data_IF_975896544750
#
_entry.id   IF_975896544750
#
_cell.length_a   1.000
_cell.length_b   1.000
_cell.length_c   1.000
_cell.angle_alpha   90.00
_cell.angle_beta   90.00
_cell.angle_gamma   90.00
#
_symmetry.space_group_name_H-M   'P 1'
#
loop_
_entity.id
_entity.type
_entity.pdbx_description
1 polymer ?
#
# COMPACT_ATOMS: atom_id res chain seq x y z
N UNK A 1 11.59 -0.15 -38.41
CA UNK A 1 12.89 -0.44 -37.60
C UNK A 1 12.14 -0.45 -35.65
N UNK A 2 12.60 -1.32 -34.91
CA UNK A 2 12.72 -1.14 -33.83
C UNK A 2 13.32 -0.40 -33.02
N UNK A 3 13.54 0.71 -32.53
CA UNK A 3 14.13 1.31 -31.68
C UNK A 3 14.08 0.81 -30.49
N UNK A 4 15.08 -0.13 -30.17
CA UNK A 4 15.53 -0.38 -28.84
C UNK A 4 15.59 0.42 -28.31
N UNK A 5 14.78 0.34 -27.02
CA UNK A 5 14.62 1.73 -26.21
C UNK A 5 15.67 1.45 -25.48
N UNK A 6 16.39 2.40 -24.85
CA UNK A 6 17.51 2.03 -23.57
C UNK A 6 17.17 1.92 -22.37
N UNK A 7 17.62 1.52 -21.66
CA UNK A 7 17.01 1.55 -19.90
C UNK A 7 17.20 3.30 -19.64
N UNK A 8 17.97 4.09 -20.08
CA UNK A 8 17.55 5.05 -19.44
C UNK A 8 16.20 6.02 -20.40
N UNK A 9 16.16 5.65 -21.28
CA UNK A 9 14.52 6.09 -22.18
C UNK A 9 13.54 5.68 -21.05
N UNK A 10 13.42 4.19 -21.19
CA UNK A 10 12.22 3.81 -20.38
C UNK A 10 12.09 4.10 -18.81
N UNK A 11 13.07 4.74 -18.41
CA UNK A 11 13.42 5.19 -16.76
C UNK A 11 12.39 7.12 -17.34
N UNK A 12 13.02 7.43 -18.23
CA UNK A 12 11.97 8.88 -18.25
C UNK A 12 10.57 8.89 -18.84
N UNK A 13 10.82 7.89 -19.61
CA UNK A 13 9.19 7.43 -19.64
C UNK A 13 8.05 7.07 -18.47
N UNK A 14 8.67 6.40 -17.91
CA UNK A 14 8.28 5.77 -16.43
C UNK A 14 8.05 7.19 -15.34
N UNK A 15 8.76 8.01 -15.36
CA UNK A 15 8.34 9.09 -14.67
C UNK A 15 7.66 10.05 -14.90
N UNK A 16 8.01 10.41 -16.42
CA UNK A 16 6.86 11.03 -16.64
C UNK A 16 5.38 10.66 -17.20
N UNK A 17 5.28 9.18 -16.72
CA UNK A 17 3.79 8.80 -16.82
C UNK A 17 3.50 8.87 -15.69
N UNK A 18 4.39 8.94 -14.63
CA UNK A 18 4.50 9.17 -13.24
C UNK A 18 3.66 9.94 -12.63
N UNK A 19 4.57 11.30 -13.23
CA UNK A 19 3.76 12.63 -12.82
C UNK A 19 2.60 13.32 -13.83
N UNK A 20 2.12 12.50 -14.85
CA UNK A 20 0.51 12.56 -15.07
C UNK A 20 -0.53 12.26 -14.09
N UNK A 21 -0.13 10.97 -13.86
CA UNK A 21 -0.49 9.78 -12.51
C UNK A 21 -0.64 10.78 -11.20
N UNK A 22 0.15 11.59 -10.89
CA UNK A 22 0.56 11.81 -9.26
C UNK A 22 -0.62 12.50 -8.43
N UNK A 23 -1.42 13.28 -9.24
CA UNK A 23 -2.50 13.61 -8.54
C UNK A 23 -3.55 13.17 -8.09
N UNK A 24 -3.85 11.87 -9.24
CA UNK A 24 -5.16 10.81 -8.71
C UNK A 24 -4.29 10.11 -7.90
N UNK A 25 -3.03 9.48 -8.17
CA UNK A 25 -2.67 8.85 -6.93
C UNK A 25 -2.77 9.50 -5.21
N UNK A 26 -2.28 10.20 -5.09
CA UNK A 26 -2.68 11.49 -4.38
C UNK A 26 -3.97 11.61 -3.23
N UNK A 27 -4.77 11.26 -4.37
CA UNK A 27 -6.25 11.40 -3.80
C UNK A 27 -6.40 9.86 -3.29
N UNK A 28 -6.57 8.68 -4.37
CA UNK A 28 -6.73 7.40 -4.67
C UNK A 28 -6.41 7.00 -3.40
N UNK A 29 -4.71 7.30 -2.73
CA UNK A 29 -4.12 6.70 -1.90
C UNK A 29 -4.35 7.30 -0.59
N UNK A 30 -4.77 8.70 -0.25
CA UNK A 30 -5.80 9.02 1.21
C UNK A 30 -7.28 8.12 1.37
N UNK A 31 -7.96 8.11 -0.03
CA UNK A 31 -9.26 7.13 0.29
C UNK A 31 -8.90 5.81 0.29
N UNK A 32 -7.83 5.36 0.11
CA UNK A 32 -7.87 3.52 0.34
C UNK A 32 -7.45 3.97 2.00
N UNK A 33 -6.50 4.64 2.00
CA UNK A 33 -6.28 4.85 3.85
C UNK A 33 -7.42 4.67 4.76
N UNK A 34 -8.25 5.27 4.12
CA UNK A 34 -9.69 5.81 5.00
C UNK A 34 -10.66 4.28 4.62
N UNK A 35 -10.66 3.96 3.59
CA UNK A 35 -11.57 2.87 3.54
C UNK A 35 -10.73 1.41 3.99
N UNK A 36 -9.63 1.53 4.08
CA UNK A 36 -8.37 0.29 4.97
C UNK A 36 -8.54 0.42 6.53
N UNK A 37 -9.05 1.86 7.23
CA UNK A 37 -9.70 1.71 8.60
C UNK A 37 -9.05 3.20 8.79
N UNK A 38 -8.62 3.83 8.51
CA UNK A 38 -8.45 5.22 9.45
C UNK A 38 -9.30 5.77 9.74
N UNK A 39 -10.52 5.87 8.89
CA UNK A 39 -12.08 5.73 9.04
C UNK A 39 -12.99 5.20 9.26
N UNK A 40 -14.06 5.31 9.41
CA UNK A 40 -15.37 4.22 9.55
C UNK A 40 -16.19 5.34 8.74
N UNK A 41 -16.54 4.69 7.76
CA UNK A 41 -17.82 5.31 6.77
C UNK A 41 -19.04 4.54 7.63
N UNK A 42 -19.98 5.92 7.62
CA UNK A 42 -21.09 5.37 7.69
C UNK A 42 -22.22 4.25 6.95
N UNK A 43 -21.90 4.93 5.59
CA UNK A 43 -22.59 4.20 4.07
C UNK A 43 -21.53 4.40 3.34
N UNK A 44 -21.78 3.52 2.01
CA UNK A 44 -21.10 3.61 0.81
C UNK A 44 -22.26 3.42 -0.17
N UNK A 45 -22.02 3.77 -1.39
CA UNK A 45 -22.81 4.09 -1.83
C UNK A 45 -21.63 3.35 -3.47
N UNK A 46 -22.45 2.64 -4.26
CA UNK A 46 -22.08 2.05 -5.72
C UNK A 46 -20.79 2.69 -6.20
N UNK A 47 -21.17 4.17 -6.39
CA UNK A 47 -20.28 4.60 -7.22
C UNK A 47 -18.80 4.71 -6.18
N UNK A 48 -18.65 4.70 -4.94
CA UNK A 48 -17.78 4.64 -3.78
C UNK A 48 -17.43 3.23 -3.87
N UNK A 49 -17.88 2.52 -4.41
CA UNK A 49 -17.21 0.95 -4.45
C UNK A 49 -16.62 0.60 -5.87
N UNK A 50 -16.87 1.44 -6.76
CA UNK A 50 -16.12 1.58 -7.94
C UNK A 50 -14.97 2.70 -8.13
N UNK A 51 -14.75 3.74 -7.44
CA UNK A 51 -13.96 4.16 -7.11
C UNK A 51 -12.78 3.39 -6.07
N UNK A 52 -13.31 2.71 -4.93
CA UNK A 52 -12.48 1.44 -4.69
C UNK A 52 -11.85 0.87 -5.65
N UNK A 53 -12.20 0.13 -6.25
CA UNK A 53 -11.40 -0.77 -7.26
C UNK A 53 -10.72 0.15 -8.17
N UNK A 54 -10.95 1.23 -8.67
CA UNK A 54 -10.28 2.48 -9.27
C UNK A 54 -8.70 2.33 -8.70
N UNK A 55 -8.92 3.08 -7.14
CA UNK A 55 -8.10 3.22 -6.44
C UNK A 55 -7.21 2.39 -6.22
N UNK A 56 -7.73 1.12 -6.21
CA UNK A 56 -6.78 -0.55 -5.81
C UNK A 56 -5.63 -0.46 -7.40
N UNK A 57 -6.42 0.29 -8.79
CA UNK A 57 -5.63 -0.09 -9.76
C UNK A 57 -4.54 1.18 -10.01
N UNK A 58 -4.98 2.33 -9.21
CA UNK A 58 -4.47 3.11 -9.63
C UNK A 58 -3.01 2.93 -8.64
N UNK A 59 -3.26 2.62 -7.42
CA UNK A 59 -1.59 2.35 -6.59
C UNK A 59 -1.08 1.07 -7.24
N UNK A 60 -1.60 0.18 -7.60
CA UNK A 60 -0.52 -0.59 -8.59
C UNK A 60 -0.18 0.23 -9.47
N UNK A 61 -0.50 1.17 -10.11
CA UNK A 61 0.04 1.83 -11.83
C UNK A 61 1.29 2.59 -10.92
N UNK A 62 1.20 3.17 -9.77
CA UNK A 62 2.28 3.67 -9.16
C UNK A 62 3.36 2.78 -8.49
N UNK A 63 2.47 1.67 -7.85
CA UNK A 63 3.90 0.82 -7.65
C UNK A 63 4.43 0.19 -9.43
N UNK A 64 4.21 -0.07 -10.06
CA UNK A 64 4.74 -0.24 -11.11
C UNK A 64 5.54 0.71 -11.69
N UNK A 65 5.21 1.88 -12.19
CA UNK A 65 5.75 2.87 -12.75
C UNK A 65 6.90 3.18 -11.91
N UNK A 66 7.14 3.70 -10.47
CA UNK A 66 7.83 3.53 -9.75
C UNK A 66 8.84 2.72 -9.39
N UNK A 67 8.69 1.45 -10.00
CA UNK A 67 9.13 -0.13 -9.70
C UNK A 67 9.62 -0.27 -8.85
N UNK A 68 8.88 -0.71 -7.86
CA UNK A 68 8.47 -1.09 -6.07
C UNK A 68 8.60 -2.71 -6.55
N UNK A 69 9.14 -3.54 -6.02
CA UNK A 69 9.92 -4.58 -5.95
C UNK A 69 8.47 -5.30 -5.37
N UNK A 70 7.70 -6.57 -6.37
CA UNK A 70 6.46 -6.75 -5.69
C UNK A 70 7.09 -8.48 -5.06
N UNK A 71 7.01 -7.98 -4.03
CA UNK A 71 7.33 -9.35 -3.12
C UNK A 71 5.91 -10.36 -2.49
N UNK A 72 4.67 -9.54 -2.67
CA UNK A 72 3.03 -10.15 -2.58
C UNK A 72 2.45 -8.66 -3.77
N UNK A 73 1.35 -9.38 -4.51
CA UNK A 73 0.10 -8.81 -5.32
C UNK A 73 -0.51 -7.70 -4.16
N UNK A 74 -0.42 -6.67 -3.38
CA UNK A 74 -1.30 -6.14 -2.57
C UNK A 74 -2.37 -5.29 -3.22
N UNK A 75 -2.59 -4.82 -4.38
CA UNK A 75 -3.84 -4.07 -5.00
C UNK A 75 -4.62 -5.21 -5.71
N UNK A 76 -3.68 -5.67 -6.67
CA UNK A 76 -4.64 -6.57 -7.95
C UNK A 76 -5.60 -6.05 -8.52
N UNK A 77 -4.24 -4.66 -9.21
CA UNK A 77 -5.57 -3.93 -9.75
C UNK A 77 -5.58 -3.90 -11.09
N UNK A 78 -5.09 -5.23 -11.86
CA UNK A 78 -5.69 -5.69 -13.34
C UNK A 78 -6.82 -6.11 -12.80
N UNK A 79 -6.92 -7.09 -11.78
CA UNK A 79 -8.19 -7.69 -11.28
C UNK A 79 -9.24 -6.93 -11.55
N UNK A 80 -8.90 -5.43 -10.71
CA UNK A 80 -9.55 -4.92 -10.74
C UNK A 80 -9.81 -4.12 -11.58
N UNK A 81 -9.65 -3.95 -12.86
CA UNK A 81 -10.16 -3.61 -14.17
C UNK A 81 -10.83 -4.36 -14.89
N UNK A 82 -10.22 -5.83 -15.03
CA UNK A 82 -11.13 -7.33 -14.94
C UNK A 82 -12.67 -7.47 -14.47
N UNK A 83 -12.70 -6.80 -13.04
CA UNK A 83 -14.05 -6.55 -12.28
C UNK A 83 -15.01 -5.66 -12.69
N UNK A 84 -14.19 -4.38 -13.20
CA UNK A 84 -14.91 -3.04 -13.88
C UNK A 84 -15.34 -3.56 -15.05
N UNK A 85 -14.93 -4.18 -15.58
CA UNK A 85 -15.05 -5.07 -17.48
C UNK A 85 -16.56 -5.92 -17.13
N UNK A 86 -16.55 -6.52 -16.32
CA UNK A 86 -17.48 -7.29 -15.83
C UNK A 86 -18.41 -6.72 -15.31
N UNK A 87 -18.51 -6.47 -14.56
CA UNK A 87 -19.35 -5.87 -13.80
C UNK A 87 -20.49 -4.63 -14.52
N UNK A 88 -19.51 -3.95 -15.67
CA UNK A 88 -20.50 -3.43 -16.29
C UNK A 88 -21.55 -3.94 -17.63
N UNK A 89 -21.09 -5.12 -17.63
CA UNK A 89 -21.95 -6.24 -18.16
C UNK A 89 -22.81 -6.89 -17.03
N UNK A 90 -22.98 -6.67 -16.32
CA UNK A 90 -23.52 -7.78 -15.22
C UNK A 90 -23.21 -8.20 -14.42
N UNK A 91 -22.33 -8.88 -14.47
CA UNK A 91 -21.33 -9.86 -13.71
C UNK A 91 -21.05 -9.41 -11.99
N UNK A 92 -21.90 -9.11 -11.44
CA UNK A 92 -22.01 -8.44 -9.70
C UNK A 92 -20.84 -9.85 -9.18
N UNK A 93 -21.28 -11.15 -9.24
CA UNK A 93 -21.05 -12.61 -8.71
C UNK A 93 -19.30 -12.53 -8.52
N UNK A 94 -18.48 -11.81 -9.79
CA UNK A 94 -17.17 -11.54 -9.06
C UNK A 94 -16.68 -10.50 -7.99
N UNK A 95 -17.38 -9.39 -8.07
CA UNK A 95 -17.28 -8.45 -7.39
C UNK A 95 -17.28 -9.02 -6.25
N UNK A 96 -18.84 -9.22 -6.05
CA UNK A 96 -18.55 -9.85 -4.23
C UNK A 96 -17.44 -10.84 -3.62
N UNK A 97 -17.30 -11.73 -4.77
CA UNK A 97 -16.07 -12.51 -4.32
C UNK A 97 -15.31 -12.23 -4.19
N UNK A 98 -14.93 -10.91 -4.87
CA UNK A 98 -13.39 -10.55 -4.27
C UNK A 98 -13.61 -9.96 -3.01
N UNK A 99 -14.18 -8.76 -2.74
CA UNK A 99 -14.78 -8.20 -1.81
C UNK A 99 -14.66 -8.96 -0.60
N UNK A 100 -15.48 -10.04 -0.57
CA UNK A 100 -15.44 -11.55 0.73
C UNK A 100 -14.21 -11.99 0.62
N UNK A 101 -13.47 -12.24 -0.12
CA UNK A 101 -11.92 -12.89 -0.26
C UNK A 101 -11.29 -11.58 0.69
N UNK A 102 -11.46 -10.85 0.33
CA UNK A 102 -10.64 -9.35 1.07
C UNK A 102 -11.07 -9.22 2.45
N UNK A 103 -12.07 -9.72 3.27
CA UNK A 103 -13.04 -9.41 4.51
C UNK A 103 -12.59 -10.94 4.83
N UNK A 104 -12.56 -12.04 4.25
CA UNK A 104 -12.19 -13.55 5.45
C UNK A 104 -10.49 -13.52 5.33
N UNK A 105 -9.96 -12.90 4.67
CA UNK A 105 -8.66 -12.50 5.09
C UNK A 105 -7.64 -11.97 6.60
N UNK A 106 -8.89 -10.80 7.10
CA UNK A 106 -8.67 -9.88 7.92
C UNK A 106 -8.51 -10.89 9.46
N UNK A 107 -6.92 -10.52 9.76
CA UNK A 107 -6.48 -11.48 11.04
C UNK A 107 -7.35 -10.74 12.41
N UNK A 108 -8.34 -10.25 12.70
CA UNK A 108 -8.98 -9.80 13.93
C UNK A 108 -8.84 -10.78 15.02
N UNK A 109 -8.85 -12.32 14.86
CA UNK A 109 -8.70 -13.12 16.16
C UNK A 109 -7.26 -13.33 16.41
N UNK A 110 -6.58 -12.95 15.42
CA UNK A 110 -4.92 -13.36 15.65
C UNK A 110 -4.32 -12.00 16.67
N UNK A 111 -5.40 -11.00 15.66
CA UNK A 111 -4.51 -9.80 16.63
C UNK A 111 -4.96 -9.22 18.06
N UNK A 112 -6.10 -10.20 18.23
CA UNK A 112 -6.68 -10.25 19.25
C UNK A 112 -6.22 -10.81 20.54
N UNK A 113 -5.55 -12.48 19.81
CA UNK A 113 -4.79 -13.05 20.83
C UNK A 113 -3.67 -12.54 21.03
N UNK A 114 -2.54 -11.51 20.21
CA UNK A 114 -1.47 -11.18 20.24
C UNK A 114 -1.95 -9.94 21.46
N UNK A 115 -2.96 -9.18 21.94
CA UNK A 115 -3.23 -8.00 22.47
C UNK A 115 -3.73 -8.75 23.96
N UNK A 116 -4.18 -9.83 23.21
CA UNK A 116 -4.30 -10.25 25.38
C UNK A 116 -3.16 -10.78 25.76
N UNK A 117 -2.11 -11.91 24.61
CA UNK A 117 -0.78 -11.72 25.53
C UNK A 117 0.15 -10.86 25.44
N UNK A 118 0.20 -9.70 25.40
CA UNK A 118 1.14 -8.49 25.49
C UNK A 118 0.32 -8.07 26.91
N UNK A 119 -1.10 -7.69 26.52
CA UNK A 119 -1.60 -7.49 28.10
C UNK A 119 -1.32 -8.68 29.57
N UNK A 120 -1.47 -9.70 29.30
CA UNK A 120 -1.86 -10.46 30.71
C UNK A 120 -0.85 -11.23 30.27
N UNK A 121 0.31 -11.57 29.83
CA UNK A 121 1.85 -12.19 29.92
C UNK A 121 2.75 -11.33 30.15
N UNK A 122 3.03 -10.71 28.79
CA UNK A 122 4.28 -9.91 28.58
C UNK A 122 4.04 -8.75 29.11
N UNK A 123 2.98 -7.99 29.59
CA UNK A 123 3.37 -6.53 30.32
C UNK A 123 3.44 -5.60 29.34
N UNK A 124 3.40 -6.02 28.22
CA UNK A 124 4.20 -5.14 27.22
C UNK A 124 3.04 -3.78 26.77
N UNK A 125 2.78 -3.00 27.85
CA UNK A 125 2.17 -1.63 27.56
C UNK A 125 2.39 -0.98 26.06
N UNK A 126 3.65 -0.78 25.46
CA UNK A 126 3.53 -0.50 24.23
C UNK A 126 3.19 -1.01 23.10
N UNK A 127 3.15 -2.43 22.98
CA UNK A 127 2.86 -3.73 22.35
C UNK A 127 1.41 -3.48 22.18
N UNK A 128 0.66 -3.53 23.33
CA UNK A 128 -0.80 -3.94 23.56
C UNK A 128 -1.29 -2.17 23.07
N UNK A 129 -1.10 -1.52 23.12
CA UNK A 129 -1.45 -0.01 22.80
C UNK A 129 -1.76 -0.15 21.30
N UNK A 130 -0.42 -0.54 20.51
CA UNK A 130 -0.10 -0.62 18.71
C UNK A 130 -1.11 -1.93 18.28
N UNK A 131 -1.16 -3.02 19.16
CA UNK A 131 -2.26 -3.84 18.79
C UNK A 131 -3.64 -3.59 18.61
N UNK A 132 -3.96 -2.40 19.89
CA UNK A 132 -5.36 -2.45 19.89
C UNK A 132 -5.96 -1.12 19.12
N UNK A 133 -4.98 -0.24 18.79
CA UNK A 133 -5.03 0.62 17.48
C UNK A 133 -4.82 -0.42 16.08
N UNK A 134 -4.55 -1.46 15.90
CA UNK A 134 -4.19 -1.99 14.89
C UNK A 134 -5.65 -3.02 14.70
N UNK A 135 -6.41 -3.31 15.69
CA UNK A 135 -7.17 -3.84 15.68
C UNK A 135 -9.00 -2.97 15.47
N UNK A 136 -8.12 -1.82 16.00
CA UNK A 136 -9.52 -0.82 15.63
C UNK A 136 -9.66 -0.83 14.19
N UNK A 137 -8.19 0.03 13.20
CA UNK A 137 -8.30 0.07 12.06
C UNK A 137 -8.90 -1.13 11.26
N UNK A 138 -8.34 -2.51 11.64
CA UNK A 138 -9.13 -4.04 11.07
C UNK A 138 -10.42 -3.86 11.19
N UNK A 139 -11.02 -3.47 12.32
CA UNK A 139 -12.47 -3.18 12.58
C UNK A 139 -13.20 -2.65 11.49
N UNK A 140 -12.21 -1.24 11.68
CA UNK A 140 -13.31 -0.36 10.45
C UNK A 140 -13.15 -0.45 9.37
N UNK A 141 -11.85 -1.05 8.58
CA UNK A 141 -11.69 -2.20 7.37
C UNK A 141 -12.74 -2.77 7.43
N UNK A 142 -12.76 -3.95 7.76
CA UNK A 142 -14.19 -4.72 7.89
C UNK A 142 -15.61 -4.39 7.88
N UNK A 143 -15.71 -3.17 8.39
CA UNK A 143 -17.28 -2.34 8.74
C UNK A 143 -17.06 -1.82 7.09
N UNK A 144 -16.34 -1.14 6.72
CA UNK A 144 -16.13 -0.37 5.41
C UNK A 144 -16.33 -1.48 3.87
N UNK A 145 -15.68 -2.59 4.43
CA UNK A 145 -15.97 -3.24 2.87
C UNK A 145 -17.36 -4.07 3.31
N UNK A 146 -17.86 -4.42 4.59
CA UNK A 146 -19.47 -4.88 4.38
C UNK A 146 -20.21 -3.66 4.06
N UNK A 147 -19.87 -2.64 4.20
CA UNK A 147 -20.95 -1.12 3.54
C UNK A 147 -20.54 -1.20 2.60
N UNK A 148 -19.55 -1.96 1.48
CA UNK A 148 -19.95 -1.60 -0.16
C UNK A 148 -20.67 -3.18 -0.13
N UNK A 149 -20.59 -4.05 0.21
CA UNK A 149 -21.32 -5.00 0.00
C UNK A 149 -22.65 -5.08 0.43
N UNK A 150 -23.52 -3.85 1.01
CA UNK A 150 -24.65 -3.43 1.51
C UNK A 150 -24.57 -2.82 0.03
N UNK A 151 -24.22 -1.99 -0.26
CA UNK A 151 -24.40 -0.98 -1.22
C UNK A 151 -24.65 -1.54 -2.48
N UNK A 152 -24.21 -2.54 -2.62
CA UNK A 152 -24.05 -3.81 -3.93
C UNK A 152 -25.53 -4.44 -4.18
N UNK A 153 -25.77 -4.72 -2.99
CA UNK A 153 -27.10 -5.78 -2.40
C UNK A 153 -28.56 -4.92 -1.95
N UNK A 154 -28.39 -3.59 -1.91
CA UNK A 154 -29.25 -2.49 -1.70
C UNK A 154 -30.11 -2.29 -3.05
N UNK A 155 -29.42 -2.24 -4.12
CA UNK A 155 -29.81 -1.53 -5.62
C UNK A 155 -30.02 -3.21 -6.60
N UNK A 156 -31.31 -2.94 -7.12
CA UNK A 156 -32.07 -3.78 -8.22
C UNK A 156 -30.80 -4.14 -8.84
N UNK A 157 -30.95 -4.83 -9.79
CA UNK A 157 -29.25 -5.12 -10.65
C UNK A 157 -29.22 -4.69 -12.21
N UNK A 158 -30.48 -4.55 -12.50
CA UNK A 158 -30.94 -3.50 -13.85
C UNK A 158 -30.06 -1.79 -13.38
N UNK A 159 -30.23 -1.39 -12.14
CA UNK A 159 -29.91 -0.22 -11.64
C UNK A 159 -28.47 -0.17 -11.14
N UNK A 160 -28.03 -1.29 -10.76
CA UNK A 160 -26.89 -1.60 -10.27
C UNK A 160 -25.76 -1.35 -11.32
N UNK A 161 -25.67 -1.59 -12.14
CA UNK A 161 -25.41 -2.12 -13.63
C UNK A 161 -25.41 -1.18 -13.89
N UNK A 162 -26.15 0.16 -14.17
CA UNK A 162 -26.39 1.81 -14.74
C UNK A 162 -25.87 2.53 -13.82
N UNK A 163 -25.40 2.15 -12.80
CA UNK A 163 -24.85 3.05 -12.01
C UNK A 163 -23.37 2.70 -11.61
N UNK A 164 -22.92 1.80 -12.11
CA UNK A 164 -21.37 0.83 -12.11
C UNK A 164 -20.91 1.86 -13.82
N UNK A 165 -21.81 1.56 -14.76
CA UNK A 165 -21.44 2.50 -16.04
C UNK A 165 -21.58 3.83 -15.85
N UNK A 166 -22.48 4.30 -15.31
CA UNK A 166 -22.37 5.96 -14.65
C UNK A 166 -20.80 6.27 -14.07
N UNK A 167 -20.58 5.56 -12.96
CA UNK A 167 -19.34 5.58 -11.98
C UNK A 167 -18.14 5.31 -12.96
N UNK A 168 -17.70 4.41 -13.83
CA UNK A 168 -17.03 3.44 -14.17
C UNK A 168 -16.24 4.95 -15.65
N UNK A 169 -17.54 5.33 -16.39
CA UNK A 169 -17.32 6.95 -17.03
C UNK A 169 -15.90 8.31 -16.61
N UNK A 170 -16.40 7.69 -15.27
CA UNK A 170 -16.21 9.10 -14.25
C UNK A 170 -14.48 8.63 -14.27
N UNK A 171 -13.87 7.65 -14.42
CA UNK A 171 -12.48 7.21 -14.30
C UNK A 171 -12.16 6.75 -15.14
N UNK A 172 -12.82 6.99 -16.19
CA UNK A 172 -12.30 6.47 -17.77
C UNK A 172 -12.52 5.24 -18.00
N UNK A 173 -13.24 4.54 -17.52
CA UNK A 173 -13.40 3.08 -17.43
C UNK A 173 -14.51 2.50 -18.12
N UNK A 174 -14.61 3.02 -19.75
CA UNK A 174 -15.43 2.62 -20.93
C UNK A 174 -15.13 0.95 -20.93
N UNK A 175 -15.65 -0.28 -21.40
CA UNK A 175 -15.16 -1.30 -21.93
C UNK A 175 -13.55 -1.25 -22.66
N UNK A 176 -13.95 -0.59 -23.89
CA UNK A 176 -12.75 -0.05 -24.72
C UNK A 176 -11.40 0.33 -24.30
N UNK A 177 -11.77 1.12 -23.20
CA UNK A 177 -10.90 1.92 -22.87
C UNK A 177 -9.92 1.17 -21.52
N UNK A 178 -10.45 0.30 -20.91
CA UNK A 178 -10.71 -1.18 -19.88
C UNK A 178 -9.71 -1.49 -20.53
N UNK A 179 -9.79 -2.10 -21.80
CA UNK A 179 -9.20 -3.29 -22.30
C UNK A 179 -7.63 -2.75 -22.66
N UNK A 180 -7.52 -1.26 -23.31
CA UNK A 180 -6.51 -0.41 -23.46
C UNK A 180 -5.74 -0.37 -22.16
N UNK A 181 -6.16 -0.28 -21.43
CA UNK A 181 -5.61 -0.29 -20.13
C UNK A 181 -4.61 -1.39 -19.53
N UNK A 182 -5.63 -2.42 -19.60
CA UNK A 182 -5.25 -3.62 -19.54
C UNK A 182 -3.96 -4.30 -20.10
N UNK A 183 -3.73 -3.81 -21.55
CA UNK A 183 -2.85 -4.18 -22.80
C UNK A 183 -1.26 -2.98 -22.64
N UNK A 184 -2.18 -2.05 -21.64
CA UNK A 184 -0.84 -1.00 -21.80
C UNK A 184 -0.05 -1.53 -20.56
N UNK A 185 -0.74 -2.03 -19.16
CA UNK A 185 0.32 -3.10 -18.29
C UNK A 185 0.79 -3.72 -18.42
N UNK A 186 0.85 -4.19 -19.68
CA UNK A 186 1.52 -5.63 -20.21
C UNK A 186 2.80 -5.03 -20.94
N UNK A 187 2.99 -3.54 -21.27
CA UNK A 187 4.03 -2.97 -21.69
C UNK A 187 5.25 -2.53 -20.80
N UNK A 188 6.45 -2.36 -21.20
CA UNK A 188 7.52 -2.21 -20.52
C UNK A 188 7.51 -1.49 -19.74
N UNK A 189 6.61 0.09 -19.78
CA UNK A 189 6.06 0.67 -19.12
C UNK A 189 5.62 0.69 -17.90
N UNK A 190 5.61 -0.63 -17.67
CA UNK A 190 4.55 -1.43 -16.14
C UNK A 190 5.50 -2.19 -15.51
N UNK A 191 6.57 -2.90 -16.69
CA UNK A 191 7.56 -3.42 -16.14
C UNK A 191 8.15 -3.72 -14.77
N UNK A 192 9.04 -4.68 -14.32
CA UNK A 192 9.94 -3.99 -13.14
C UNK A 192 11.22 -3.44 -13.22
N UNK A 193 11.56 -2.36 -13.18
CA UNK A 193 13.18 -1.82 -13.06
C UNK A 193 13.81 -1.35 -12.09
N UNK A 194 14.57 -1.75 -11.83
CA UNK A 194 15.10 -1.30 -10.46
C UNK A 194 16.37 0.25 -11.40
N UNK A 195 15.76 1.07 -10.63
CA UNK A 195 16.61 2.32 -10.62
C UNK A 195 16.64 3.55 -9.64
N UNK A 196 17.69 4.32 -9.48
CA UNK A 196 17.47 5.28 -8.12
C UNK A 196 17.06 6.13 -8.74
N UNK A 197 16.38 6.77 -9.81
CA UNK A 197 16.04 7.86 -9.62
C UNK A 197 14.50 7.64 -9.43
N UNK A 198 13.80 6.13 -9.62
CA UNK A 198 12.35 6.08 -9.32
C UNK A 198 12.15 5.40 -7.87
N UNK A 199 13.09 5.31 -7.27
CA UNK A 199 13.58 4.70 -5.82
C UNK A 199 13.49 6.27 -5.29
N UNK A 200 14.11 7.09 -5.44
CA UNK A 200 14.30 8.48 -4.93
C UNK A 200 12.58 9.15 -5.20
N UNK A 201 12.09 8.89 -6.28
CA UNK A 201 11.04 9.67 -6.45
C UNK A 201 9.43 9.22 -5.40
N UNK A 202 9.50 8.20 -5.59
CA UNK A 202 9.13 6.57 -4.36
C UNK A 202 8.68 7.44 -3.41
N UNK A 203 9.89 7.31 -2.62
CA UNK A 203 10.64 8.01 -1.34
C UNK A 203 10.27 9.35 -1.28
N UNK A 204 10.00 10.60 -1.99
CA UNK A 204 9.71 11.74 -1.78
C UNK A 204 8.34 12.02 -1.78
N UNK A 205 7.56 11.40 -2.59
CA UNK A 205 6.39 11.07 -2.79
C UNK A 205 5.69 10.59 -1.75
N UNK A 206 6.23 9.18 -0.43
CA UNK A 206 5.56 8.76 0.46
C UNK A 206 6.11 9.05 1.53
N UNK A 207 6.75 10.06 1.57
CA UNK A 207 7.52 11.06 2.96
C UNK A 207 6.46 11.98 2.69
N UNK A 208 6.17 12.79 1.88
CA UNK A 208 5.01 13.88 1.29
C UNK A 208 3.88 13.40 1.82
N UNK A 209 3.61 12.23 1.37
CA UNK A 209 1.82 11.41 1.99
C UNK A 209 1.95 11.28 3.49
N UNK A 210 3.07 10.96 3.56
CA UNK A 210 3.82 10.01 5.30
C UNK A 210 3.34 11.55 6.42
N UNK A 211 4.13 12.65 5.85
CA UNK A 211 3.56 14.28 6.67
C UNK A 211 2.21 14.21 6.21
N UNK A 212 1.44 14.02 5.43
CA UNK A 212 0.08 14.46 5.74
C UNK A 212 -0.82 13.85 6.89
N UNK A 213 -0.48 12.39 6.35
CA UNK A 213 -0.91 11.44 7.19
C UNK A 213 -0.60 12.22 8.52
N UNK A 214 0.35 11.95 9.29
CA UNK A 214 0.87 12.10 10.67
C UNK A 214 0.05 13.72 11.12
N UNK A 215 -0.80 14.50 10.33
CA UNK A 215 -0.95 15.85 11.06
C UNK A 215 -2.43 15.42 12.09
N UNK A 216 -2.58 13.99 12.10
CA UNK A 216 -3.51 13.57 13.48
C UNK A 216 -2.74 12.83 14.40
N UNK A 217 -3.03 13.56 15.42
CA UNK A 217 -2.28 13.35 16.85
C UNK A 217 -2.23 11.54 17.09
N UNK A 218 -3.28 10.99 16.55
CA UNK A 218 -3.45 9.42 16.77
C UNK A 218 -2.31 8.61 15.82
N UNK A 219 -1.48 9.50 14.42
CA UNK A 219 -0.72 8.82 13.43
C UNK A 219 0.24 9.05 13.95
N UNK A 220 1.04 9.96 15.16
CA UNK A 220 2.20 10.07 15.44
C UNK A 220 3.14 8.76 15.61
N UNK A 221 4.39 8.44 15.54
CA UNK A 221 4.80 7.65 15.72
C UNK A 221 4.88 6.95 17.41
N UNK A 222 4.72 5.69 17.68
CA UNK A 222 4.97 5.62 19.27
C UNK A 222 6.67 5.80 20.09
N UNK A 223 6.41 6.10 21.09
CA UNK A 223 8.04 6.15 21.25
C UNK A 223 8.47 4.95 20.82
N UNK A 224 10.45 5.17 20.21
CA UNK A 224 10.81 4.96 19.63
C UNK A 224 11.43 3.55 20.64
N UNK A 225 11.81 2.84 20.21
CA UNK A 225 12.77 1.71 20.40
C UNK A 225 14.10 2.26 21.37
N UNK A 226 14.57 1.82 21.89
CA UNK A 226 16.19 2.06 22.18
C UNK A 226 16.98 2.04 21.28
N UNK A 227 17.04 1.14 20.39
CA UNK A 227 18.35 0.94 18.92
C UNK A 227 17.89 2.07 18.26
N UNK A 228 16.63 2.40 18.36
CA UNK A 228 16.88 4.09 17.21
C UNK A 228 17.22 5.79 17.53
N UNK A 229 18.11 5.73 17.48
CA UNK A 229 19.27 7.00 17.87
C UNK A 229 17.87 8.25 17.60
N UNK A 230 17.81 9.40 18.45
CA UNK A 230 16.83 9.95 18.20
C UNK A 230 17.48 11.31 17.49
N UNK A 231 16.47 11.81 16.56
CA UNK A 231 16.64 12.64 15.20
C UNK A 231 17.30 13.62 15.82
N UNK A 232 17.84 14.38 15.00
CA UNK A 232 18.15 15.87 15.16
C UNK A 232 17.36 16.36 14.17
N UNK A 233 17.08 17.48 14.51
CA UNK A 233 16.71 18.52 13.27
C UNK A 233 17.53 19.51 12.56
N UNK A 234 17.01 19.39 11.15
CA UNK A 234 15.84 19.12 10.29
C UNK A 234 16.16 17.13 9.78
N UNK A 235 14.70 16.85 10.31
CA UNK A 235 14.41 15.42 9.54
C UNK A 235 14.54 15.18 8.29
N UNK A 236 15.37 15.45 7.20
CA UNK A 236 15.22 15.49 6.23
C UNK A 236 16.40 14.31 4.88
N UNK A 237 16.22 13.55 4.34
CA UNK A 237 15.21 12.95 4.26
C UNK A 237 14.85 12.19 5.21
N UNK A 238 13.66 11.63 5.26
CA UNK A 238 13.01 10.91 6.63
C UNK A 238 12.91 9.14 6.10
N UNK A 239 13.32 9.18 5.11
CA UNK A 239 14.35 7.56 4.63
C UNK A 239 15.43 6.83 5.08
N UNK A 240 16.09 8.20 5.16
CA UNK A 240 17.28 7.68 5.85
C UNK A 240 17.57 7.46 7.64
N UNK A 241 17.13 6.67 8.29
CA UNK A 241 17.24 6.15 9.39
C UNK A 241 18.54 5.10 9.65
N UNK A 242 19.50 5.99 10.13
CA UNK A 242 20.51 5.08 10.97
C UNK A 242 20.23 4.29 11.76
N UNK A 243 20.12 3.27 11.71
CA UNK A 243 20.06 1.97 12.96
C UNK A 243 21.72 1.66 13.42
N UNK A 244 21.66 2.20 14.14
CA UNK A 244 22.97 1.58 14.83
C UNK A 244 23.38 -0.11 14.79
N UNK A 245 24.50 -0.80 13.84
CA UNK A 245 24.81 -2.27 14.01
C UNK A 245 23.87 -2.51 12.38
N UNK A 246 23.15 -1.73 11.91
CA UNK A 246 22.44 -2.14 10.60
C UNK A 246 23.34 -2.95 9.64
N UNK A 247 23.28 -4.21 9.25
CA UNK A 247 24.13 -4.45 8.29
C UNK A 247 22.93 -4.82 7.03
N UNK A 248 23.27 -4.38 5.70
CA UNK A 248 22.56 -4.22 4.72
C UNK A 248 22.55 -5.88 3.60
N UNK A 249 21.24 -6.45 4.76
CA UNK A 249 21.05 -8.23 4.09
C UNK A 249 20.40 -8.09 2.48
N UNK A 250 20.58 -7.19 1.93
CA UNK A 250 20.37 -7.71 0.60
C UNK A 250 21.82 -7.40 -0.78
N UNK A 251 22.90 -7.28 0.48
CA UNK A 251 23.85 -7.51 -0.37
C UNK A 251 24.20 -9.37 -0.82
N UNK A 252 24.92 -9.63 -2.00
CA UNK A 252 24.64 -11.26 -2.36
C UNK A 252 25.60 -11.96 -1.62
N UNK A 253 26.15 -11.39 -0.94
CA UNK A 253 27.65 -11.98 0.06
C UNK A 253 26.63 -12.43 1.86
N UNK A 254 25.49 -12.44 1.76
CA UNK A 254 24.82 -12.60 3.20
C UNK A 254 23.86 -14.12 2.78
N UNK A 255 23.49 -14.48 1.78
CA UNK A 255 22.95 -15.93 1.22
C UNK A 255 23.76 -17.09 2.59
N UNK A 256 24.66 -17.08 3.73
CA UNK A 256 24.57 -17.87 4.66
C UNK A 256 25.02 -17.76 5.91
N UNK A 257 22.93 -17.64 6.27
CA UNK A 257 23.21 -17.51 7.89
C UNK A 257 23.91 -18.55 8.94
N UNK A 258 24.66 -19.73 8.30
CA UNK A 258 25.17 -20.53 9.14
C UNK A 258 26.66 -19.88 9.19
N UNK A 259 27.17 -18.92 8.67
CA UNK A 259 28.67 -18.47 9.14
C UNK A 259 28.89 -17.38 9.69
N UNK A 260 27.71 -17.20 10.58
CA UNK A 260 28.39 -15.21 11.15
C UNK A 260 27.33 -16.06 12.70
N UNK A 261 28.21 -15.68 13.67
CA UNK A 261 28.27 -15.75 14.63
C UNK A 261 27.85 -14.22 14.98
N UNK A 262 26.48 -14.13 15.43
CA UNK A 262 26.50 -12.78 16.21
C UNK A 262 26.94 -12.49 17.60
N UNK A 263 28.68 -12.04 17.18
CA UNK A 263 29.31 -11.66 18.54
C UNK A 263 28.85 -10.27 18.58
N UNK A 264 28.56 -9.98 19.94
CA UNK A 264 28.35 -8.54 20.69
C UNK A 264 29.71 -8.48 21.07
N UNK A 265 30.05 -7.24 19.86
CA UNK A 265 31.80 -6.84 20.31
C UNK A 265 31.00 -5.80 21.45
N UNK A 266 31.70 -6.32 22.61
CA UNK A 266 31.75 -4.89 23.33
C UNK A 266 33.02 -4.40 22.96
N UNK A 267 32.09 -3.15 22.88
CA UNK A 267 32.68 -1.34 23.17
C UNK A 267 34.23 -1.39 23.29
N UNK A 268 35.18 -0.37 22.69
CA UNK A 268 36.42 -0.66 22.96
C UNK A 268 36.54 0.12 24.87
N UNK A 269 36.84 -0.63 25.32
CA UNK A 269 37.57 -0.31 27.03
C UNK A 269 39.06 0.13 26.09
N UNK A 270 39.14 2.10 26.05
CA UNK A 270 40.45 2.05 25.36
C UNK A 270 41.04 2.60 27.22
N UNK A 271 41.93 1.41 27.19
CA UNK A 271 43.00 1.33 28.23
C UNK A 271 44.18 1.73 27.59
N UNK A 272 44.83 2.59 27.02
CA UNK A 272 47.01 2.96 27.66
C UNK A 272 46.67 4.23 27.10
N UNK A 273 47.15 4.90 27.90
CA UNK A 273 48.31 5.49 28.48
C UNK A 273 49.31 5.98 27.78
N UNK A 274 49.63 7.47 26.95
CA UNK A 274 51.22 7.52 27.47
C UNK A 274 50.31 9.33 27.52
#
# INVERSE_FOLDING_TARGET
>A
MKETMTAEGLIRQKLAAFEQLQSEFEECFRFMQDVHGQRRFPTFSVADSVHYLHALWICECKDRLLSIFKNISRYEGRRCLELLLGWQEGDTANVVDFLYRKLDVLPVADITRQLHQAIHHDNDKNLARRLKHGRLVLLNRGMNLMHILDAIFAVEEDLLVKEVQIACMQYGHHPSQIEEQIAEMDTPLYSYVPHRSLAQRNMVLMNKLGVDIMSRPTDLPGQRSWRVLEPAEPMSPFAEQVIEGYQEMTSPLFNNLKGHRFVDRHERSNDQQV
#
